data_IF_847275323939
#
_entry.id   IF_847275323939
#
_cell.length_a   1.000
_cell.length_b   1.000
_cell.length_c   1.000
_cell.angle_alpha   90.00
_cell.angle_beta   90.00
_cell.angle_gamma   90.00
#
_symmetry.space_group_name_H-M   'P 1'
#
loop_
_entity.id
_entity.type
_entity.pdbx_description
1 polymer ?
#
# COMPACT_ATOMS: atom_id res chain seq x y z
N UNK A 1 4.71 -12.10 12.74
CA UNK A 1 5.27 -10.35 14.07
C UNK A 1 6.71 -10.23 14.45
N UNK A 2 6.09 -10.95 15.66
CA UNK A 2 6.99 -10.91 17.06
C UNK A 2 8.29 -10.77 16.55
N UNK A 3 9.03 -12.40 16.27
CA UNK A 3 10.08 -12.96 15.89
C UNK A 3 10.77 -11.67 15.01
N UNK A 4 9.97 -11.36 13.46
CA UNK A 4 10.42 -10.44 12.62
C UNK A 4 10.86 -9.18 13.19
N UNK A 5 10.13 -8.64 14.17
CA UNK A 5 9.95 -6.95 14.44
C UNK A 5 11.45 -7.46 15.45
N UNK A 6 11.24 -7.96 16.13
CA UNK A 6 13.00 -8.37 17.09
C UNK A 6 14.20 -8.34 16.46
N UNK A 7 14.23 -9.71 15.05
CA UNK A 7 14.99 -9.42 14.10
C UNK A 7 15.63 -7.95 13.61
N UNK A 8 14.10 -7.35 13.19
CA UNK A 8 14.86 -5.90 12.44
C UNK A 8 14.83 -5.07 13.18
N UNK A 9 14.60 -5.15 14.61
CA UNK A 9 14.88 -3.90 15.56
C UNK A 9 16.80 -4.51 16.00
N UNK A 10 17.07 -5.75 15.72
CA UNK A 10 18.34 -5.77 15.98
C UNK A 10 19.52 -5.33 14.96
N UNK A 11 19.05 -5.76 14.06
CA UNK A 11 19.37 -5.06 12.59
C UNK A 11 19.89 -3.54 12.12
N UNK A 12 18.43 -3.18 12.99
CA UNK A 12 18.68 -1.64 12.94
C UNK A 12 19.68 -0.71 13.59
N UNK A 13 19.82 -1.54 15.07
CA UNK A 13 20.92 -1.22 15.90
C UNK A 13 22.19 -1.26 15.17
N UNK A 14 22.30 -2.52 15.07
CA UNK A 14 23.82 -3.02 14.15
C UNK A 14 24.26 -2.18 13.18
N UNK A 15 23.27 -1.86 11.98
CA UNK A 15 23.59 -1.02 10.92
C UNK A 15 23.77 0.64 11.53
N UNK A 16 23.25 1.37 12.39
CA UNK A 16 23.20 2.75 13.06
C UNK A 16 22.18 3.22 12.06
N UNK A 17 20.88 2.40 11.70
CA UNK A 17 19.86 3.23 11.06
C UNK A 17 19.50 4.38 12.04
N UNK A 18 19.27 5.58 11.71
CA UNK A 18 18.77 6.90 12.17
C UNK A 18 17.21 6.54 12.45
N UNK A 19 16.36 6.46 11.12
CA UNK A 19 15.12 6.37 11.64
C UNK A 19 14.43 4.67 11.96
N UNK A 20 13.85 4.69 12.94
CA UNK A 20 13.20 3.14 13.94
C UNK A 20 12.50 2.92 12.54
N UNK A 21 12.72 1.54 12.07
CA UNK A 21 12.29 0.88 10.81
C UNK A 21 10.64 0.61 11.48
N UNK A 22 9.80 0.58 10.41
CA UNK A 22 8.48 -0.06 10.57
C UNK A 22 8.30 -1.41 10.43
N UNK A 23 7.21 -2.03 10.86
CA UNK A 23 6.69 -3.36 10.97
C UNK A 23 5.50 -3.67 9.83
N UNK A 24 5.25 -4.11 8.63
CA UNK A 24 4.72 -4.26 7.78
C UNK A 24 3.75 -5.45 8.09
N UNK A 25 2.56 -5.26 8.86
CA UNK A 25 1.24 -5.54 8.59
C UNK A 25 0.31 -6.06 6.99
N UNK A 26 0.16 -6.83 6.68
CA UNK A 26 -1.08 -7.07 5.68
C UNK A 26 -1.86 -8.27 5.57
N UNK A 27 -3.48 -8.06 5.18
CA UNK A 27 -3.65 -9.36 4.98
C UNK A 27 -3.55 -10.39 3.76
N UNK A 28 -3.80 -11.37 3.73
CA UNK A 28 -3.01 -12.53 2.52
C UNK A 28 -4.56 -11.69 1.54
N UNK A 29 -3.60 -11.44 0.42
CA UNK A 29 -4.22 -10.90 -0.79
C UNK A 29 -3.97 -12.05 -1.41
N UNK A 30 -5.30 -12.43 -2.44
CA UNK A 30 -5.23 -13.15 -3.23
C UNK A 30 -5.34 -14.63 -2.74
N UNK A 31 -5.90 -14.69 -1.95
CA UNK A 31 -6.45 -16.20 -1.67
C UNK A 31 -7.86 -16.27 -1.64
N UNK A 32 -8.79 -15.34 -0.82
CA UNK A 32 -10.44 -15.03 -1.00
C UNK A 32 -11.09 -15.45 -2.27
N UNK A 33 -11.48 -16.10 -3.31
CA UNK A 33 -11.77 -16.10 -4.27
C UNK A 33 -12.43 -14.85 -4.76
N UNK A 34 -13.52 -14.57 -3.99
CA UNK A 34 -14.07 -13.13 -4.70
C UNK A 34 -13.43 -11.79 -4.49
N UNK A 35 -12.87 -11.90 -3.46
CA UNK A 35 -11.65 -10.60 -3.50
C UNK A 35 -10.68 -10.91 -4.55
N UNK A 36 -10.15 -11.61 -5.18
CA UNK A 36 -9.29 -12.16 -6.61
C UNK A 36 -10.00 -11.78 -7.08
N UNK A 37 -11.15 -12.23 -7.76
CA UNK A 37 -11.88 -12.20 -8.88
C UNK A 37 -12.54 -10.80 -9.58
N UNK A 38 -12.74 -10.01 -8.19
CA UNK A 38 -13.37 -8.71 -8.01
C UNK A 38 -12.43 -7.52 -7.97
N UNK A 39 -11.00 -7.95 -7.81
CA UNK A 39 -10.29 -7.08 -7.77
C UNK A 39 -10.16 -5.84 -8.17
N UNK A 40 -9.87 -4.75 -7.83
CA UNK A 40 -10.63 -2.89 -8.59
C UNK A 40 -12.11 -2.90 -9.26
N UNK A 41 -12.77 -3.83 -8.65
CA UNK A 41 -14.44 -3.77 -8.76
C UNK A 41 -14.94 -4.13 -7.98
N UNK A 42 -14.79 -4.11 -6.79
CA UNK A 42 -14.84 -4.53 -5.33
C UNK A 42 -16.25 -3.91 -4.91
N UNK A 43 -17.36 -4.08 -4.60
CA UNK A 43 -18.62 -3.40 -4.05
C UNK A 43 -18.80 -3.72 -2.15
N UNK A 44 -19.72 -2.81 -1.93
CA UNK A 44 -19.92 -3.26 0.09
C UNK A 44 -20.17 -4.73 0.23
N UNK A 45 -20.90 -5.41 -0.35
CA UNK A 45 -21.41 -5.96 -0.21
C UNK A 45 -20.59 -7.89 -0.44
N UNK A 46 -19.23 -7.66 -1.13
CA UNK A 46 -18.30 -8.22 -1.20
C UNK A 46 -16.92 -8.11 0.21
N UNK A 47 -17.33 -7.15 0.66
CA UNK A 47 -16.71 -6.40 2.30
C UNK A 47 -17.00 -7.84 3.22
N UNK A 48 -16.44 -7.10 4.44
CA UNK A 48 -16.38 -8.10 5.66
C UNK A 48 -17.87 -7.87 6.27
N UNK A 49 -18.17 -8.48 6.93
CA UNK A 49 -19.57 -7.94 7.82
C UNK A 49 -18.72 -6.90 8.59
N UNK A 50 -19.93 -6.37 9.83
CA UNK A 50 -19.40 -5.77 11.34
C UNK A 50 -18.56 -6.47 12.24
N UNK A 51 -19.08 -7.64 12.47
CA UNK A 51 -18.51 -8.51 13.37
C UNK A 51 -16.81 -8.88 12.85
N UNK A 52 -16.70 -9.49 11.75
CA UNK A 52 -15.50 -9.76 10.97
C UNK A 52 -14.53 -8.79 11.40
N UNK A 53 -15.54 -7.52 10.43
CA UNK A 53 -14.12 -5.90 10.71
C UNK A 53 -13.96 -5.65 12.03
N UNK A 54 -14.43 -6.05 13.52
CA UNK A 54 -14.14 -5.47 14.66
C UNK A 54 -13.29 -6.59 15.18
N UNK A 55 -13.43 -8.10 14.83
CA UNK A 55 -12.31 -9.16 14.52
C UNK A 55 -10.74 -8.89 14.39
N UNK A 56 -10.99 -8.03 13.03
CA UNK A 56 -9.83 -8.17 12.15
C UNK A 56 -9.28 -7.17 12.72
N UNK A 57 -9.94 -5.86 13.07
CA UNK A 57 -8.98 -4.51 13.84
C UNK A 57 -8.90 -4.82 15.34
N UNK A 58 -9.39 -5.79 15.98
CA UNK A 58 -8.79 -6.46 16.82
C UNK A 58 -7.14 -7.20 16.74
N UNK A 59 -7.48 -8.15 16.08
CA UNK A 59 -6.37 -8.68 15.38
C UNK A 59 -5.09 -7.86 15.21
N UNK A 60 -5.45 -6.84 14.22
CA UNK A 60 -4.14 -5.68 13.65
C UNK A 60 -3.62 -5.14 15.14
N UNK A 61 -5.12 -4.46 16.04
CA UNK A 61 -4.41 -3.88 17.06
C UNK A 61 -3.77 -5.15 18.49
N UNK A 62 -3.65 -5.79 18.47
CA UNK A 62 -2.95 -6.82 19.17
C UNK A 62 -1.98 -6.87 18.71
N UNK A 63 -1.72 -7.44 17.46
CA UNK A 63 -0.22 -7.74 16.43
C UNK A 63 0.43 -6.80 16.63
N UNK A 64 0.27 -5.34 16.42
CA UNK A 64 1.13 -3.94 16.74
C UNK A 64 1.36 -3.35 18.02
N UNK A 65 0.30 -4.02 18.95
CA UNK A 65 0.60 -3.85 20.62
C UNK A 65 1.70 -4.60 20.98
N UNK A 66 1.57 -5.98 20.62
CA UNK A 66 2.56 -7.01 20.90
C UNK A 66 4.19 -6.92 20.37
N UNK A 67 4.11 -6.30 18.99
CA UNK A 67 4.98 -5.68 18.27
C UNK A 67 5.90 -4.54 18.90
N UNK A 68 5.18 -3.45 19.08
CA UNK A 68 5.59 -2.33 20.02
C UNK A 68 6.28 -2.93 21.42
N UNK A 69 5.36 -3.60 22.18
CA UNK A 69 6.33 -4.22 23.38
C UNK A 69 7.38 -4.64 23.21
N UNK A 70 7.57 -5.43 22.62
CA UNK A 70 8.95 -6.65 22.04
C UNK A 70 9.74 -6.21 21.36
N UNK A 71 9.42 -4.98 20.88
CA UNK A 71 10.86 -4.62 19.75
C UNK A 71 10.95 -3.00 19.73
N UNK A 72 10.33 -2.25 20.38
CA UNK A 72 10.56 -0.87 20.31
C UNK A 72 9.64 -0.25 19.02
N UNK A 73 9.11 -1.09 18.08
CA UNK A 73 8.97 -0.52 16.53
C UNK A 73 7.55 -1.05 16.51
N UNK A 74 6.88 0.23 15.46
CA UNK A 74 5.55 0.63 15.45
C UNK A 74 4.79 -0.17 14.41
N UNK A 75 3.99 -0.38 13.89
CA UNK A 75 3.09 -0.86 12.60
C UNK A 75 2.29 -0.52 11.60
N UNK A 76 2.78 -0.52 10.65
CA UNK A 76 1.73 0.16 9.44
C UNK A 76 1.17 -1.33 8.82
N UNK A 77 -0.05 -0.90 8.29
CA UNK A 77 -0.80 -1.82 7.52
C UNK A 77 -0.45 -1.89 5.99
N UNK A 78 -0.72 -2.75 5.52
CA UNK A 78 -0.03 -1.91 3.95
C UNK A 78 -1.65 -2.61 3.31
N UNK A 79 -2.47 -1.86 3.24
CA UNK A 79 -3.58 -2.37 1.98
C UNK A 79 -3.44 -2.54 0.42
N UNK A 80 -4.49 -4.03 0.09
CA UNK A 80 -3.71 -4.33 -1.32
C UNK A 80 -5.18 -4.95 -1.96
N UNK A 81 -5.36 -4.57 -3.21
CA UNK A 81 -6.54 -5.35 -4.09
C UNK A 81 -5.96 -6.91 -3.78
N UNK A 82 -6.75 -7.75 -4.09
CA UNK A 82 -7.64 -8.71 -3.98
C UNK A 82 -7.50 -8.97 -2.32
N UNK A 83 -7.58 -8.58 -1.60
CA UNK A 83 -7.36 -8.37 0.39
C UNK A 83 -8.57 -7.68 0.24
N UNK A 84 -9.14 -7.64 2.19
CA UNK A 84 -9.81 -7.55 2.82
C UNK A 84 -9.92 -5.49 2.64
N UNK A 85 -8.74 -5.10 2.44
CA UNK A 85 -8.58 -3.77 2.59
C UNK A 85 -8.00 -3.29 1.55
N UNK A 86 -8.83 -2.91 0.52
CA UNK A 86 -9.02 -2.59 -1.16
C UNK A 86 -9.18 -1.21 -0.81
N UNK A 87 -10.48 -0.94 -1.09
CA UNK A 87 -11.25 0.32 -1.61
C UNK A 87 -10.70 1.06 -0.68
N UNK A 88 -10.96 2.88 -1.32
CA UNK A 88 -10.89 4.03 0.38
C UNK A 88 -11.53 3.79 1.46
N UNK A 89 -12.78 3.12 1.52
CA UNK A 89 -13.71 3.10 2.58
C UNK A 89 -13.22 2.03 3.58
N UNK A 90 -12.79 1.12 2.89
CA UNK A 90 -12.77 -0.34 3.86
C UNK A 90 -11.04 0.45 4.54
N UNK A 91 -10.10 0.99 3.67
CA UNK A 91 -8.55 1.35 4.51
C UNK A 91 -9.23 3.05 5.14
N UNK A 92 -10.36 3.86 5.47
CA UNK A 92 -10.70 4.59 5.94
C UNK A 92 -11.64 3.38 7.29
N UNK A 93 -12.33 2.78 6.99
CA UNK A 93 -12.85 1.97 8.25
C UNK A 93 -11.62 0.90 9.06
N UNK A 94 -10.44 0.45 8.21
CA UNK A 94 -9.52 0.47 9.06
C UNK A 94 -8.85 0.99 9.96
N UNK A 95 -8.44 2.50 9.59
CA UNK A 95 -8.09 3.17 10.47
C UNK A 95 -8.82 3.74 11.66
N UNK A 96 -10.28 3.58 11.35
CA UNK A 96 -11.23 4.41 12.49
C UNK A 96 -11.25 2.98 13.87
N UNK A 97 -10.86 1.75 13.05
CA UNK A 97 -11.45 0.74 14.19
C UNK A 97 -10.24 0.26 14.88
N UNK A 98 -8.73 0.83 14.42
CA UNK A 98 -7.24 0.79 14.98
C UNK A 98 -7.25 1.69 15.71
N UNK A 99 -5.96 1.23 16.77
CA UNK A 99 -5.56 2.34 17.33
C UNK A 99 -4.70 3.25 16.61
N UNK A 100 -4.99 4.55 17.14
CA UNK A 100 -4.05 5.58 16.04
C UNK A 100 -2.58 5.71 16.60
N UNK A 101 -1.80 4.79 18.07
CA UNK A 101 -0.72 5.49 18.42
C UNK A 101 -0.43 4.19 17.31
N UNK A 102 -0.45 3.16 17.42
CA UNK A 102 0.36 1.81 17.28
C UNK A 102 -0.07 1.55 16.22
N UNK A 103 -0.93 1.88 14.94
CA UNK A 103 -0.98 1.17 14.04
C UNK A 103 -1.35 2.78 13.14
N UNK A 104 -0.48 2.52 12.07
CA UNK A 104 -0.29 3.36 10.86
C UNK A 104 -0.70 2.96 9.99
N UNK A 105 -0.97 3.76 8.67
CA UNK A 105 -0.76 3.02 7.36
C UNK A 105 0.38 3.59 6.56
N UNK A 106 0.95 1.91 5.74
CA UNK A 106 1.83 2.51 4.81
C UNK A 106 0.79 2.40 3.48
N UNK A 107 0.40 4.11 2.52
CA UNK A 107 -0.05 4.07 1.82
C UNK A 107 0.70 3.56 -0.06
N UNK A 108 -0.22 2.47 -0.23
CA UNK A 108 0.34 2.20 -1.67
C UNK A 108 -0.48 2.80 -2.69
N UNK A 109 0.16 3.61 -3.55
CA UNK A 109 -0.50 4.66 -4.82
C UNK A 109 -0.96 3.86 -5.92
N UNK A 110 -0.44 2.72 -5.91
CA UNK A 110 -0.80 2.53 -7.38
C UNK A 110 -2.46 1.03 -6.74
N UNK A 111 -1.91 0.58 -5.79
CA UNK A 111 -2.76 -0.18 -5.24
C UNK A 111 -4.44 0.78 -4.95
N UNK A 112 -4.11 1.76 -4.58
CA UNK A 112 -5.44 2.70 -4.10
C UNK A 112 -6.17 2.94 -5.78
N UNK A 113 -5.50 3.20 -6.79
CA UNK A 113 -5.49 3.97 -7.94
C UNK A 113 -6.37 3.04 -8.42
N UNK A 114 -6.09 1.66 -8.66
CA UNK A 114 -6.61 0.15 -8.60
C UNK A 114 -7.41 -0.13 -7.95
N UNK A 115 -7.91 0.13 -6.72
CA UNK A 115 -9.05 -0.22 -5.95
C UNK A 115 -10.13 0.52 -5.45
N UNK A 116 -9.49 2.32 -5.81
CA UNK A 116 -10.53 3.20 -5.93
C UNK A 116 -11.38 3.09 -7.07
N UNK A 117 -10.64 2.81 -8.30
CA UNK A 117 -10.63 3.20 -9.66
C UNK A 117 -10.77 4.96 -10.22
N UNK A 118 -10.59 5.47 -8.92
CA UNK A 118 -10.53 7.11 -9.37
C UNK A 118 -9.43 7.81 -9.06
N UNK A 119 -8.07 8.20 -9.83
CA UNK A 119 -6.87 8.51 -9.59
C UNK A 119 -7.10 9.93 -8.68
N UNK A 120 -8.02 10.59 -9.04
CA UNK A 120 -8.40 12.13 -8.61
C UNK A 120 -8.43 12.26 -7.31
N UNK A 121 -8.78 11.23 -6.75
CA UNK A 121 -9.51 11.13 -5.57
C UNK A 121 -8.55 10.71 -4.42
N UNK A 122 -7.20 10.26 -5.11
CA UNK A 122 -5.94 10.07 -3.96
C UNK A 122 -5.27 11.17 -2.93
N UNK A 123 -5.12 12.49 -3.34
CA UNK A 123 -4.74 13.59 -2.63
C UNK A 123 -5.58 13.95 -1.84
N UNK A 124 -6.38 13.99 -2.05
CA UNK A 124 -7.83 14.26 -0.97
C UNK A 124 -8.10 13.15 0.62
N UNK A 125 -7.87 12.26 0.19
CA UNK A 125 -7.66 10.84 0.82
C UNK A 125 -6.97 11.25 1.80
N UNK A 126 -5.16 11.52 1.35
CA UNK A 126 -3.77 11.50 1.92
C UNK A 126 -3.87 12.93 2.95
N UNK A 127 -5.04 13.90 2.55
CA UNK A 127 -4.83 14.84 3.33
C UNK A 127 -5.80 14.43 4.56
N UNK A 128 -7.05 13.90 4.34
CA UNK A 128 -7.99 13.53 5.54
C UNK A 128 -7.28 12.45 6.19
N UNK A 129 -6.14 11.95 5.57
CA UNK A 129 -5.94 10.52 6.54
C UNK A 129 -4.49 10.39 6.65
N UNK A 130 -3.98 11.94 6.68
CA UNK A 130 -2.37 12.51 6.95
C UNK A 130 -1.83 12.06 8.41
N UNK A 131 -2.34 12.16 9.58
CA UNK A 131 -1.81 11.82 10.50
C UNK A 131 -1.51 10.12 11.27
N UNK A 132 -2.52 9.29 10.37
CA UNK A 132 -2.40 7.48 10.48
C UNK A 132 -1.35 7.61 9.13
N UNK A 133 -0.82 7.99 7.79
CA UNK A 133 -0.27 7.28 7.01
C UNK A 133 1.19 7.86 7.32
N UNK A 134 2.08 7.12 7.72
CA UNK A 134 3.22 6.78 8.33
C UNK A 134 4.28 6.19 7.31
N UNK A 135 4.29 5.70 6.76
CA UNK A 135 4.80 4.88 4.93
C UNK A 135 4.27 5.30 4.17
N UNK A 136 5.00 5.14 2.89
CA UNK A 136 4.30 5.01 1.54
C UNK A 136 5.27 4.33 0.63
N UNK A 137 4.19 3.65 -0.22
CA UNK A 137 4.95 2.65 -1.46
C UNK A 137 4.54 3.39 -2.62
N UNK A 138 5.50 3.47 -3.41
CA UNK A 138 5.27 4.76 -4.72
C UNK A 138 4.92 3.32 -6.07
N UNK A 139 3.88 3.09 -6.12
CA UNK A 139 3.58 2.23 -7.20
C UNK A 139 2.70 2.86 -8.62
N UNK A 140 2.86 2.39 -9.54
CA UNK A 140 2.33 2.80 -10.52
C UNK A 140 1.17 2.21 -10.84
N UNK A 141 0.06 2.68 -11.25
CA UNK A 141 -1.38 1.97 -11.55
C UNK A 141 -1.50 2.10 -13.39
N UNK A 142 -1.75 1.22 -14.30
CA UNK A 142 -1.99 1.50 -15.96
C UNK A 142 -3.14 1.61 -16.07
N UNK A 143 -3.24 2.98 -16.59
CA UNK A 143 -4.22 3.33 -16.93
C UNK A 143 -5.52 2.42 -17.98
N UNK A 144 -4.80 2.01 -18.66
CA UNK A 144 -5.35 1.12 -20.12
C UNK A 144 -5.27 -0.22 -19.69
N UNK A 145 -4.25 -0.93 -18.80
CA UNK A 145 -4.54 -2.13 -18.39
C UNK A 145 -5.93 -2.20 -16.94
N UNK A 146 -5.90 -0.89 -16.14
CA UNK A 146 -6.68 -0.94 -15.08
C UNK A 146 -8.32 -1.14 -16.14
N UNK A 147 -8.49 -0.31 -16.60
CA UNK A 147 -9.96 -0.28 -17.78
C UNK A 147 -10.09 -1.29 -18.68
N UNK A 148 -8.82 -1.88 -19.44
CA UNK A 148 -9.86 -3.08 -19.65
C UNK A 148 -9.39 -4.14 -19.01
N UNK A 149 -8.85 -4.43 -17.51
CA UNK A 149 -9.24 -5.53 -16.41
C UNK A 149 -10.60 -5.15 -16.20
N UNK A 150 -11.32 -3.98 -15.88
CA UNK A 150 -12.83 -3.68 -15.62
C UNK A 150 -13.41 -4.31 -16.55
N UNK A 151 -12.90 -3.90 -17.76
CA UNK A 151 -14.39 -4.01 -18.97
C UNK A 151 -14.34 -5.14 -19.31
N UNK A 152 -13.01 -5.98 -19.23
CA UNK A 152 -13.74 -7.86 -19.79
C UNK A 152 -13.50 -8.57 -18.43
N UNK A 153 -13.44 -8.20 -17.21
CA UNK A 153 -13.68 -9.01 -15.77
C UNK A 153 -12.37 -9.62 -15.47
N UNK A 154 -11.43 -8.82 -15.54
CA UNK A 154 -9.91 -9.67 -15.06
C UNK A 154 -10.15 -10.24 -13.57
N UNK A 155 -9.35 -10.94 -13.11
CA UNK A 155 -9.33 -11.35 -12.09
C UNK A 155 -7.76 -10.73 -11.77
N UNK A 156 -7.60 -10.66 -10.32
CA UNK A 156 -6.19 -10.07 -9.98
C UNK A 156 -5.22 -10.51 -10.64
N UNK A 157 -4.51 -12.09 -10.70
CA UNK A 157 -3.51 -12.37 -10.99
C UNK A 157 -3.56 -12.02 -12.68
N UNK A 158 -4.74 -11.90 -13.63
CA UNK A 158 -4.65 -11.34 -14.62
C UNK A 158 -4.72 -10.71 -15.17
N UNK A 159 -4.74 -9.43 -14.49
CA UNK A 159 -4.64 -7.87 -14.52
C UNK A 159 -2.77 -7.85 -13.80
N UNK A 160 -2.23 -8.35 -13.51
CA UNK A 160 -0.75 -8.44 -12.84
C UNK A 160 -0.15 -9.07 -13.82
N UNK A 161 -0.67 -9.86 -14.38
CA UNK A 161 -0.01 -10.54 -16.01
C UNK A 161 -0.25 -9.61 -16.93
N UNK A 162 -0.85 -8.47 -16.69
CA UNK A 162 -1.04 -7.49 -18.08
C UNK A 162 0.05 -6.09 -17.76
N UNK A 163 0.42 -6.22 -16.45
CA UNK A 163 1.00 -5.25 -16.21
C UNK A 163 0.42 -4.30 -15.33
N UNK A 164 -0.95 -4.48 -14.63
CA UNK A 164 -1.00 -3.33 -13.96
C UNK A 164 -0.87 -2.54 -13.12
N UNK A 165 0.57 -3.12 -12.41
CA UNK A 165 1.78 -2.10 -11.72
C UNK A 165 3.11 -2.02 -12.68
N UNK A 166 3.17 -0.95 -13.69
CA UNK A 166 3.88 -1.00 -14.28
C UNK A 166 5.03 0.30 -13.63
N UNK A 167 6.17 1.06 -14.85
CA UNK A 167 6.93 1.99 -13.95
C UNK A 167 6.36 3.30 -13.93
N UNK A 168 6.96 3.95 -13.20
CA UNK A 168 6.49 4.90 -12.61
C UNK A 168 6.32 5.94 -13.56
N UNK A 169 4.86 6.89 -13.88
CA UNK A 169 4.82 8.05 -14.24
C UNK A 169 4.20 7.68 -15.85
N UNK A 170 3.95 6.37 -15.51
CA UNK A 170 3.16 5.86 -16.81
C UNK A 170 1.89 5.31 -17.23
N UNK A 171 1.35 5.89 -15.66
CA UNK A 171 0.10 5.62 -15.81
C UNK A 171 -0.92 6.31 -14.98
N UNK A 172 -1.73 6.42 -13.97
CA UNK A 172 -2.74 7.24 -13.63
C UNK A 172 -2.46 7.80 -11.94
N UNK A 173 -0.94 7.50 -11.72
CA UNK A 173 -0.98 8.02 -10.35
C UNK A 173 -0.34 9.36 -10.45
N UNK A 174 -0.93 10.34 -9.89
CA UNK A 174 -0.37 11.74 -10.03
C UNK A 174 0.37 11.54 -8.64
N UNK A 175 1.98 11.21 -9.22
CA UNK A 175 3.44 11.23 -8.42
C UNK A 175 3.18 13.06 -7.79
N UNK A 176 3.18 14.13 -9.09
CA UNK A 176 3.45 15.04 -8.69
C UNK A 176 2.80 16.18 -7.68
N UNK A 177 1.25 15.77 -7.53
CA UNK A 177 0.58 15.94 -6.48
C UNK A 177 0.67 15.57 -5.43
N UNK A 178 1.42 14.09 -4.88
CA UNK A 178 1.75 13.50 -4.21
C UNK A 178 3.09 13.88 -3.58
N UNK A 179 4.28 14.14 -4.70
CA UNK A 179 5.30 14.65 -4.03
C UNK A 179 5.60 16.37 -3.54
N UNK A 180 4.18 16.65 -3.84
CA UNK A 180 3.33 18.49 -2.77
C UNK A 180 3.27 17.73 -2.10
N UNK A 181 2.28 17.30 -1.68
CA UNK A 181 1.88 16.42 -0.65
C UNK A 181 2.76 16.45 0.45
N UNK A 182 3.47 15.46 -0.04
CA UNK A 182 4.96 15.33 0.80
C UNK A 182 5.84 16.81 1.61
N UNK A 183 6.26 17.02 0.67
CA UNK A 183 6.74 18.30 1.27
C UNK A 183 6.17 19.40 1.50
N UNK A 184 4.92 19.75 1.71
CA UNK A 184 4.12 20.68 2.59
C UNK A 184 4.17 19.67 3.64
N UNK A 185 4.70 18.58 4.18
CA UNK A 185 4.01 17.56 5.73
C UNK A 185 5.84 18.05 5.80
N UNK A 186 6.62 18.35 5.16
CA UNK A 186 8.13 17.70 5.45
C UNK A 186 8.52 16.62 5.48
N UNK A 187 7.64 16.13 5.05
CA UNK A 187 8.09 14.30 4.98
C UNK A 187 9.78 13.78 4.41
N UNK A 188 10.06 13.41 5.42
CA UNK A 188 11.93 13.25 5.21
C UNK A 188 12.41 11.76 5.46
N UNK A 189 11.35 10.94 5.44
CA UNK A 189 11.63 9.83 5.52
C UNK A 189 12.16 8.40 4.13
N UNK A 190 12.06 7.11 4.43
CA UNK A 190 11.87 6.64 3.34
C UNK A 190 10.69 6.25 2.22
N UNK A 191 10.78 6.51 1.26
CA UNK A 191 9.65 6.15 0.25
C UNK A 191 10.57 4.95 -0.44
N UNK A 192 9.70 3.77 -0.19
CA UNK A 192 9.82 2.54 -1.53
C UNK A 192 8.95 2.75 -2.77
N UNK A 193 9.61 2.24 -3.53
CA UNK A 193 9.53 1.94 -4.65
C UNK A 193 8.66 0.49 -5.29
N UNK A 194 7.76 0.06 -5.18
CA UNK A 194 7.00 -1.21 -5.62
C UNK A 194 6.86 -1.44 -6.88
N UNK A 195 7.34 -2.21 -8.22
CA UNK A 195 6.78 -2.78 -9.18
C UNK A 195 6.80 -4.34 -9.40
N UNK A 196 5.56 -4.44 -9.73
CA UNK A 196 6.25 -6.34 -10.24
C UNK A 196 6.45 -6.25 -11.75
N UNK A 197 7.82 -6.86 -12.10
CA UNK A 197 8.31 -7.37 -13.20
C UNK A 197 8.42 -8.34 -13.10
N UNK A 198 7.09 -9.20 -14.13
CA UNK A 198 7.06 -10.54 -14.39
C UNK A 198 8.37 -10.70 -15.53
N UNK A 199 8.24 -12.05 -15.25
CA UNK A 199 9.17 -12.95 -16.41
C UNK A 199 8.61 -12.45 -18.23
N UNK A 200 9.25 -11.69 -18.57
CA UNK A 200 8.88 -11.18 -20.16
C UNK A 200 8.74 -9.60 -20.15
N UNK A 201 8.78 -8.96 -19.07
CA UNK A 201 8.08 -7.39 -18.61
C UNK A 201 10.08 -6.62 -18.67
N UNK A 202 10.94 -7.40 -18.95
CA UNK A 202 12.37 -6.50 -18.91
C UNK A 202 13.11 -6.97 -17.45
N UNK A 203 14.01 -6.34 -17.44
CA UNK A 203 15.11 -6.41 -16.59
C UNK A 203 15.06 -5.57 -14.90
N UNK A 204 14.78 -6.16 -14.06
CA UNK A 204 14.37 -5.46 -13.02
C UNK A 204 15.02 -4.07 -12.50
N UNK A 205 16.67 -4.32 -13.00
CA UNK A 205 17.56 -3.34 -12.28
C UNK A 205 17.34 -1.81 -13.26
N UNK A 206 16.97 -2.32 -14.94
CA UNK A 206 16.96 -1.24 -15.55
C UNK A 206 15.55 -0.64 -15.63
N UNK A 207 14.39 -1.11 -14.86
CA UNK A 207 12.88 -0.22 -14.18
C UNK A 207 13.30 0.78 -13.13
N UNK A 208 13.73 -0.18 -12.31
CA UNK A 208 14.18 0.33 -11.00
C UNK A 208 14.76 2.08 -11.39
N UNK A 209 15.93 1.52 -12.19
CA UNK A 209 17.07 3.10 -12.77
C UNK A 209 15.75 3.89 -13.20
N UNK A 210 14.92 3.48 -14.25
CA UNK A 210 13.85 4.92 -14.47
C UNK A 210 12.85 5.17 -13.50
N UNK A 211 12.40 4.15 -13.20
CA UNK A 211 11.78 4.37 -11.78
C UNK A 211 12.31 5.72 -10.80
N UNK A 212 13.94 5.21 -10.77
CA UNK A 212 14.65 6.66 -9.52
C UNK A 212 14.71 7.84 -10.31
N UNK A 213 15.39 7.69 -11.96
CA UNK A 213 15.12 8.97 -12.77
C UNK A 213 14.06 10.10 -12.74
N UNK A 214 12.70 8.98 -13.14
CA UNK A 214 11.49 9.33 -12.93
C UNK A 214 11.45 10.53 -11.57
N UNK A 215 11.66 9.80 -10.65
CA UNK A 215 11.54 10.43 -9.09
C UNK A 215 12.20 12.12 -9.08
N UNK A 216 13.23 11.55 -9.22
CA UNK A 216 14.37 12.77 -9.49
C UNK A 216 13.95 14.15 -10.18
N UNK A 217 13.23 13.51 -11.61
CA UNK A 217 12.83 14.75 -11.78
C UNK A 217 10.90 15.58 -11.91
N UNK A 218 10.54 15.08 -11.02
CA UNK A 218 9.87 15.25 -10.05
C UNK A 218 10.38 15.61 -8.68
N UNK A 219 11.65 15.94 -8.08
CA UNK A 219 12.40 16.62 -6.89
C UNK A 219 12.12 15.32 -5.61
N UNK A 220 12.32 14.29 -6.31
CA UNK A 220 12.06 13.00 -4.87
C UNK A 220 13.91 12.56 -4.92
#
# INVERSE_FOLDING_TARGET
AVRSARLLAAVARLTGQRTAPLIVLADENGTDPIRTEYAGRITLEMGLTNEEWSHFAAGCNAVAEAVLRESGLRTVFHHHCAGYVETPGEIERLLALTDPVNVGLVFDTGHYVFGAGEAATMVDFLERNAVRIWYMHFKECSTEIAGQSRGEGWNYFTALRHGIFGELGQGAVDFAGVATWLRRRNYDDVLTVEQDVLPGMGAPKASARRNRDFLRSIGL
#
